data_IF_683514098536
#
_entry.id   IF_683514098536
#
_cell.length_a   1.000
_cell.length_b   1.000
_cell.length_c   1.000
_cell.angle_alpha   90.00
_cell.angle_beta   90.00
_cell.angle_gamma   90.00
#
_symmetry.space_group_name_H-M   'P 1'
#
loop_
_entity.id
_entity.type
_entity.pdbx_description
1 polymer ?
#
# COMPACT_ATOMS: atom_id res chain seq x y z
N UNK A 1 18.64 24.82 -5.50
CA UNK A 1 17.63 23.51 -5.68
C UNK A 1 17.74 22.30 -6.48
N UNK A 2 18.54 21.73 -6.71
CA UNK A 2 18.70 20.67 -8.29
C UNK A 2 18.52 19.23 -7.44
N UNK A 3 17.98 19.01 -6.32
CA UNK A 3 17.76 18.08 -6.39
C UNK A 3 16.54 17.44 -6.05
N UNK A 4 15.27 18.69 -6.85
CA UNK A 4 13.38 18.47 -6.84
C UNK A 4 13.61 18.95 -8.28
N UNK A 5 13.06 17.65 -9.20
CA UNK A 5 12.18 17.56 -9.99
C UNK A 5 11.85 18.82 -10.81
N UNK A 6 11.79 19.33 -11.97
CA UNK A 6 10.70 20.55 -12.21
C UNK A 6 9.26 20.26 -11.68
N UNK A 7 8.69 21.01 -10.68
CA UNK A 7 7.22 21.00 -10.68
C UNK A 7 6.41 20.90 -11.75
N UNK A 8 5.68 19.13 -11.73
CA UNK A 8 4.93 19.17 -12.36
C UNK A 8 3.59 20.25 -12.00
N UNK A 9 3.06 21.10 -13.22
CA UNK A 9 2.13 22.04 -13.26
C UNK A 9 0.65 21.55 -12.62
N UNK A 10 0.03 21.55 -11.57
CA UNK A 10 -1.02 21.01 -10.93
C UNK A 10 -2.20 21.13 -12.59
N UNK A 11 -2.02 22.40 -13.37
CA UNK A 11 -2.69 22.42 -14.25
C UNK A 11 -2.80 20.94 -15.60
N UNK A 12 -2.16 20.46 -15.41
CA UNK A 12 -2.06 19.10 -16.32
C UNK A 12 -2.56 17.52 -15.68
N UNK A 13 -3.27 17.70 -14.51
CA UNK A 13 -3.91 16.35 -13.91
C UNK A 13 -4.96 15.87 -14.30
N UNK A 14 -5.99 16.80 -14.79
CA UNK A 14 -6.62 15.77 -15.92
C UNK A 14 -6.15 15.52 -17.03
N UNK A 15 -5.47 15.70 -17.64
CA UNK A 15 -4.69 14.99 -19.22
C UNK A 15 -3.72 13.74 -18.89
N UNK A 16 -3.76 13.60 -17.60
CA UNK A 16 -2.99 12.58 -16.85
C UNK A 16 -3.35 11.72 -16.19
N UNK A 17 -4.39 11.25 -16.57
CA UNK A 17 -5.43 9.94 -15.94
C UNK A 17 -5.37 8.49 -16.58
N UNK A 18 -4.09 7.89 -15.63
CA UNK A 18 -3.93 6.70 -15.92
C UNK A 18 -4.87 5.57 -16.62
N UNK A 19 -4.12 4.99 -17.78
CA UNK A 19 -5.61 4.27 -18.36
C UNK A 19 -5.74 3.45 -17.57
N UNK A 20 -7.52 2.41 -17.78
CA UNK A 20 -7.43 1.50 -17.17
C UNK A 20 -6.58 0.09 -16.57
N UNK A 21 -5.88 -0.21 -17.50
CA UNK A 21 -4.65 -0.87 -17.51
C UNK A 21 -3.76 -0.98 -16.93
N UNK A 22 -3.20 0.52 -16.97
CA UNK A 22 -1.88 0.59 -15.76
C UNK A 22 -2.20 0.99 -14.42
N UNK A 23 -3.68 1.62 -14.20
CA UNK A 23 -4.03 1.63 -13.66
C UNK A 23 -4.30 0.39 -12.76
N UNK A 24 -5.15 -0.41 -12.99
CA UNK A 24 -5.31 -2.04 -12.35
C UNK A 24 -3.93 -2.43 -12.04
N UNK A 25 -2.84 -2.40 -13.22
CA UNK A 25 -1.31 -2.72 -12.89
C UNK A 25 -0.84 -2.14 -11.64
N UNK A 26 -0.83 -0.96 -11.89
CA UNK A 26 -0.67 -0.28 -10.17
C UNK A 26 -0.75 -1.21 -9.10
N UNK A 27 -2.24 -0.65 -8.99
CA UNK A 27 -3.04 -1.02 -7.40
C UNK A 27 -3.42 -2.61 -7.24
N UNK A 28 -3.04 -3.12 -8.39
CA UNK A 28 -2.90 -5.10 -8.45
C UNK A 28 -1.61 -5.32 -7.71
N UNK A 29 -0.43 -4.29 -8.02
CA UNK A 29 0.86 -4.72 -7.68
C UNK A 29 0.67 -3.88 -5.87
N UNK A 30 0.11 -3.05 -5.77
CA UNK A 30 0.34 -3.09 -4.16
C UNK A 30 -0.25 -4.27 -3.32
N UNK A 31 -1.73 -4.46 -4.27
CA UNK A 31 -2.60 -5.96 -3.55
C UNK A 31 -1.60 -7.00 -3.27
N UNK A 32 -1.11 -7.37 -5.00
CA UNK A 32 -0.02 -8.61 -4.27
C UNK A 32 1.22 -8.55 -3.79
N UNK A 33 1.91 -7.26 -3.55
CA UNK A 33 2.89 -7.45 -2.49
C UNK A 33 2.17 -7.38 -0.81
N UNK A 34 1.10 -7.13 -0.90
CA UNK A 34 0.77 -7.04 0.64
C UNK A 34 0.05 -8.61 0.69
N UNK A 35 0.21 -9.41 -0.15
CA UNK A 35 -0.16 -11.01 0.00
C UNK A 35 0.95 -11.89 0.19
N UNK A 36 2.30 -10.99 -0.67
CA UNK A 36 3.70 -11.48 -0.25
C UNK A 36 3.75 -11.73 1.08
N UNK A 37 3.64 -10.57 1.71
CA UNK A 37 4.18 -10.48 3.21
C UNK A 37 3.48 -11.19 4.19
N UNK A 38 2.15 -10.81 3.87
CA UNK A 38 0.67 -11.39 4.54
C UNK A 38 1.07 -12.71 5.12
N UNK A 39 0.92 -13.89 3.88
CA UNK A 39 1.10 -14.75 3.94
C UNK A 39 1.84 -16.02 4.92
N UNK A 40 3.12 -14.95 4.39
CA UNK A 40 4.33 -15.85 5.54
C UNK A 40 4.19 -15.08 6.98
N UNK A 41 3.75 -14.43 7.68
CA UNK A 41 3.12 -13.72 9.07
C UNK A 41 1.89 -14.73 9.46
N UNK A 42 1.06 -14.66 8.83
CA UNK A 42 -0.03 -15.34 9.28
C UNK A 42 0.81 -17.04 9.37
N UNK A 43 1.23 -17.54 8.44
CA UNK A 43 1.99 -18.51 9.18
C UNK A 43 3.39 -19.03 10.46
N UNK A 44 3.89 -17.49 10.33
CA UNK A 44 4.83 -18.05 11.46
C UNK A 44 3.71 -17.39 12.73
N UNK A 45 2.72 -16.60 12.67
CA UNK A 45 1.41 -16.27 14.21
C UNK A 45 1.21 -17.99 14.66
N UNK A 46 0.21 -18.62 13.42
CA UNK A 46 -0.32 -19.82 13.57
C UNK A 46 1.43 -20.54 14.02
N UNK A 47 2.29 -20.71 13.71
CA UNK A 47 3.42 -21.65 14.27
C UNK A 47 3.31 -20.96 15.59
N UNK A 48 3.74 -20.27 15.80
CA UNK A 48 3.69 -19.82 17.04
C UNK A 48 2.63 -20.08 18.15
N UNK A 49 1.60 -20.39 18.02
CA UNK A 49 -0.32 -20.71 18.70
C UNK A 49 0.22 -22.10 19.16
N UNK A 50 0.83 -22.76 17.84
CA UNK A 50 1.05 -24.12 17.90
C UNK A 50 0.49 -24.83 16.74
N UNK A 51 1.10 -26.18 16.08
CA UNK A 51 1.17 -26.93 14.69
C UNK A 51 -0.77 -27.66 14.61
N UNK A 52 -1.01 -27.32 15.74
CA UNK A 52 -2.70 -27.66 15.77
C UNK A 52 -3.34 -26.36 15.31
N UNK A 53 -2.65 -25.50 15.10
CA UNK A 53 -3.64 -23.70 14.32
C UNK A 53 -3.41 -23.68 13.02
N UNK A 54 -2.63 -24.90 12.09
CA UNK A 54 -2.12 -24.88 10.58
C UNK A 54 -3.95 -24.97 9.74
N UNK A 55 -4.71 -25.62 10.33
CA UNK A 55 -6.02 -25.87 10.36
C UNK A 55 -6.76 -24.09 9.72
N UNK A 56 -6.52 -23.18 10.45
CA UNK A 56 -7.40 -22.39 10.95
C UNK A 56 -7.03 -21.40 9.16
N UNK A 57 -6.01 -21.69 8.31
CA UNK A 57 -5.42 -20.96 7.33
C UNK A 57 -6.57 -21.19 6.28
N UNK A 58 -6.98 -22.39 6.05
CA UNK A 58 -8.08 -22.47 5.10
C UNK A 58 -9.22 -21.20 5.45
N UNK A 59 -10.22 -21.61 6.60
CA UNK A 59 -11.24 -20.84 7.24
C UNK A 59 -10.91 -19.34 7.30
N UNK A 60 -9.65 -18.96 7.54
CA UNK A 60 -9.32 -17.25 7.77
C UNK A 60 -9.39 -17.11 6.18
N UNK A 61 -8.81 -17.57 4.56
CA UNK A 61 -8.59 -17.69 3.67
C UNK A 61 -9.40 -16.97 3.60
N UNK A 62 -11.18 -18.20 3.51
CA UNK A 62 -12.09 -17.84 3.23
C UNK A 62 -13.02 -16.24 3.56
N UNK A 63 -12.37 -16.03 4.86
CA UNK A 63 -13.32 -14.82 5.58
C UNK A 63 -12.40 -13.85 5.25
N UNK A 64 -10.96 -13.94 4.76
CA UNK A 64 -10.32 -12.60 4.21
C UNK A 64 -10.97 -12.30 2.78
N UNK A 65 -11.22 -13.52 2.05
CA UNK A 65 -11.69 -13.42 0.38
C UNK A 65 -13.27 -13.09 0.68
N UNK A 66 -13.86 -13.25 1.61
CA UNK A 66 -15.37 -12.91 1.73
C UNK A 66 -15.30 -11.32 2.38
N UNK A 67 -14.84 -11.34 3.02
CA UNK A 67 -14.62 -9.53 3.21
C UNK A 67 -13.87 -8.55 2.01
N UNK A 68 -12.77 -8.90 1.24
CA UNK A 68 -12.35 -8.16 0.21
C UNK A 68 -13.45 -8.22 -0.65
N UNK A 69 -14.34 -9.08 -0.81
CA UNK A 69 -15.26 -9.24 -2.15
C UNK A 69 -16.24 -7.94 -1.25
N UNK A 70 -16.83 -8.20 0.31
CA UNK A 70 -17.77 -6.62 0.35
C UNK A 70 -17.01 -5.31 0.28
N UNK A 71 -15.63 -5.54 0.97
CA UNK A 71 -14.88 -3.93 0.20
C UNK A 71 -14.94 -3.36 -0.88
N UNK A 72 -15.09 -4.53 -1.79
CA UNK A 72 -14.89 -4.61 -3.21
C UNK A 72 -16.21 -3.68 -3.62
N UNK A 73 -16.95 -4.05 -3.03
CA UNK A 73 -18.72 -4.13 -3.58
C UNK A 73 -19.18 -2.74 -3.25
N UNK A 74 -18.24 -2.28 -1.66
CA UNK A 74 -18.60 -1.02 -1.28
C UNK A 74 -17.68 0.14 -1.76
N UNK A 75 -16.76 -0.31 -2.36
CA UNK A 75 -16.39 0.88 -3.33
C UNK A 75 -16.54 0.97 -4.55
N UNK A 76 -17.12 -0.06 -5.16
CA UNK A 76 -18.11 0.24 -6.14
C UNK A 76 -19.17 1.12 -5.92
N UNK A 77 -20.17 1.14 -5.25
CA UNK A 77 -21.37 1.52 -4.56
C UNK A 77 -20.41 3.52 -4.46
N UNK A 78 -19.11 3.37 -3.92
CA UNK A 78 -19.06 4.48 -3.17
C UNK A 78 -18.09 5.39 -4.67
N UNK A 79 -17.97 4.66 -5.93
CA UNK A 79 -17.17 5.09 -6.89
C UNK A 79 -18.62 5.75 -7.84
N UNK A 80 -19.35 4.90 -7.94
CA UNK A 80 -20.88 5.06 -8.56
C UNK A 80 -21.56 6.54 -7.84
N UNK A 81 -21.59 7.24 -6.06
CA UNK A 81 -21.93 8.00 -5.38
C UNK A 81 -21.40 8.90 -5.63
N UNK A 82 -19.92 8.82 -5.80
CA UNK A 82 -18.67 10.05 -5.95
C UNK A 82 -18.17 9.86 -7.04
N UNK A 83 -18.76 10.37 -8.50
CA UNK A 83 -18.10 10.63 -9.48
C UNK A 83 -17.01 11.50 -9.98
N UNK A 84 -16.50 12.33 -9.45
CA UNK A 84 -16.01 13.37 -9.25
C UNK A 84 -14.47 13.05 -8.60
N UNK A 85 -14.76 11.56 -7.87
CA UNK A 85 -13.63 11.51 -7.10
C UNK A 85 -13.89 11.68 -5.77
N UNK A 86 -13.36 10.88 -4.63
CA UNK A 86 -14.11 11.17 -3.19
C UNK A 86 -12.84 10.31 -2.71
N UNK A 87 -11.93 10.65 -2.02
CA UNK A 87 -11.42 9.08 -1.30
C UNK A 87 -12.20 9.19 0.00
N UNK A 88 -11.65 8.49 1.13
CA UNK A 88 -11.87 8.22 1.96
C UNK A 88 -12.41 9.44 3.23
N UNK A 89 -11.55 10.22 2.73
CA UNK A 89 -11.47 11.49 3.28
C UNK A 89 -12.96 12.52 3.17
N UNK A 90 -13.32 12.72 2.02
CA UNK A 90 -14.62 13.55 1.66
C UNK A 90 -15.78 12.85 1.56
N UNK A 91 -15.85 10.95 1.42
CA UNK A 91 -16.70 10.35 2.09
C UNK A 91 -17.37 10.49 3.17
N UNK A 92 -16.22 10.89 4.00
CA UNK A 92 -16.29 10.84 5.69
C UNK A 92 -16.48 12.01 5.68
N UNK A 93 -16.54 13.18 5.31
CA UNK A 93 -16.51 14.91 5.11
C UNK A 93 -18.46 15.09 5.12
N UNK A 94 -18.47 14.06 4.16
CA UNK A 94 -19.51 15.23 3.09
C UNK A 94 -20.70 13.38 4.29
N UNK A 95 -20.46 13.06 4.77
CA UNK A 95 -21.80 11.74 5.72
C UNK A 95 -21.39 11.76 7.16
N UNK A 96 -20.36 12.05 7.61
CA UNK A 96 -20.30 12.69 8.99
C UNK A 96 -19.57 13.83 9.49
N UNK A 97 -19.22 14.25 8.69
CA UNK A 97 -18.78 15.88 9.08
C UNK A 97 -17.00 15.79 9.54
N UNK A 98 -16.75 17.08 9.78
CA UNK A 98 -15.30 17.24 9.69
C UNK A 98 -14.48 16.47 10.61
N UNK A 99 -14.98 16.22 11.71
CA UNK A 99 -13.85 15.43 12.81
C UNK A 99 -13.58 14.54 12.13
N UNK A 100 -14.66 13.40 11.91
CA UNK A 100 -14.26 11.93 11.49
C UNK A 100 -13.54 11.93 9.81
N UNK A 101 -13.72 13.26 9.33
CA UNK A 101 -13.08 13.19 7.99
C UNK A 101 -11.37 13.43 8.46
N UNK A 102 -11.05 14.45 9.49
CA UNK A 102 -10.11 14.40 9.67
C UNK A 102 -9.28 13.26 9.83
N UNK A 103 -9.91 12.36 10.71
CA UNK A 103 -9.53 10.91 11.42
C UNK A 103 -9.30 9.93 10.32
N UNK A 104 -9.83 10.20 9.15
CA UNK A 104 -10.05 9.53 7.92
C UNK A 104 -8.56 9.74 6.83
N UNK A 105 -8.14 11.27 6.97
CA UNK A 105 -7.49 11.91 6.41
C UNK A 105 -5.86 11.33 7.01
N UNK A 106 -5.99 11.63 8.81
CA UNK A 106 -5.04 11.22 9.61
C UNK A 106 -4.62 9.55 9.21
N UNK A 107 -5.59 8.93 9.34
CA UNK A 107 -5.27 7.12 9.17
C UNK A 107 -4.51 6.98 7.37
N UNK A 108 -5.33 7.81 6.31
CA UNK A 108 -4.49 7.50 5.35
C UNK A 108 -3.04 8.03 5.16
N UNK A 109 -2.63 9.05 5.45
CA UNK A 109 -1.24 9.36 5.67
C UNK A 109 -0.64 8.66 6.47
N UNK A 110 -1.00 7.79 7.64
CA UNK A 110 0.01 6.92 8.20
C UNK A 110 -0.19 5.51 7.59
N UNK A 111 -1.18 5.06 7.53
CA UNK A 111 -1.30 3.84 6.05
C UNK A 111 -0.22 4.16 4.79
N UNK A 112 -0.21 4.98 4.05
CA UNK A 112 1.31 5.30 3.33
C UNK A 112 2.19 5.35 3.79
N UNK A 113 2.74 5.80 4.88
CA UNK A 113 3.83 5.64 6.01
C UNK A 113 4.48 4.20 5.94
N UNK A 114 3.38 3.53 6.60
CA UNK A 114 3.18 2.01 7.01
C UNK A 114 3.64 1.12 5.69
N UNK A 115 2.63 1.52 4.36
CA UNK A 115 2.75 0.70 3.25
C UNK A 115 4.48 1.10 2.78
N UNK A 116 4.79 2.09 2.81
CA UNK A 116 6.37 2.21 1.99
C UNK A 116 7.15 1.64 3.13
N UNK A 117 7.18 1.71 4.30
CA UNK A 117 8.09 1.14 5.64
C UNK A 117 8.19 -0.49 5.35
N UNK A 118 6.91 -1.37 5.32
CA UNK A 118 6.79 -2.41 5.40
C UNK A 118 6.87 -3.40 4.20
N UNK A 119 6.80 -2.50 3.13
CA UNK A 119 7.28 -2.74 1.27
C UNK A 119 8.37 -2.93 1.31
N UNK A 120 9.30 -1.95 2.07
CA UNK A 120 11.41 -2.21 1.49
C UNK A 120 11.57 -2.92 2.86
N UNK A 121 10.73 -3.04 3.75
CA UNK A 121 11.25 -3.39 5.09
C UNK A 121 11.96 -5.42 4.64
N UNK A 122 10.45 -6.17 3.97
CA UNK A 122 10.18 -7.19 3.52
C UNK A 122 10.55 -7.36 2.02
N UNK A 123 10.89 -6.62 1.52
CA UNK A 123 11.62 -6.52 0.04
C UNK A 123 13.74 -6.70 0.69
N UNK A 124 13.66 -5.84 1.78
CA UNK A 124 15.01 -6.44 2.27
C UNK A 124 15.21 -7.97 2.95
N UNK A 125 14.55 -7.87 3.80
CA UNK A 125 14.51 -9.43 4.00
C UNK A 125 14.34 -10.45 3.03
N UNK A 126 13.84 -10.19 1.94
CA UNK A 126 14.13 -11.20 0.72
C UNK A 126 15.61 -11.25 0.31
N UNK A 127 15.95 -9.97 0.30
CA UNK A 127 17.56 -10.10 -0.27
C UNK A 127 18.25 -10.72 0.94
N UNK A 128 18.16 -10.40 1.78
CA UNK A 128 19.10 -10.98 3.20
C UNK A 128 18.66 -12.63 3.14
N UNK A 129 17.54 -13.37 3.41
CA UNK A 129 17.28 -14.33 2.70
C UNK A 129 17.99 -14.69 1.80
N UNK A 130 18.25 -14.35 0.82
CA UNK A 130 19.22 -14.51 -0.54
C UNK A 130 20.65 -14.64 -0.36
N UNK A 131 20.98 -13.66 0.47
CA UNK A 131 22.37 -13.44 0.59
C UNK A 131 22.44 -13.11 1.81
N UNK A 132 22.83 -13.98 2.94
CA UNK A 132 22.84 -13.63 4.55
C UNK A 132 23.49 -12.96 5.17
N UNK A 133 25.17 -12.83 4.35
CA UNK A 133 26.01 -11.63 5.04
C UNK A 133 25.40 -10.77 4.95
N UNK A 134 24.36 -9.61 4.36
CA UNK A 134 23.70 -8.33 4.18
C UNK A 134 22.74 -8.58 6.05
N UNK A 135 22.41 -9.73 6.47
CA UNK A 135 21.50 -9.73 7.19
C UNK A 135 21.83 -8.94 8.29
N UNK A 136 23.18 -8.50 9.01
CA UNK A 136 23.90 -7.43 9.65
C UNK A 136 23.50 -5.86 9.66
N UNK A 137 23.44 -5.85 8.18
CA UNK A 137 23.25 -4.61 7.52
C UNK A 137 21.81 -4.23 6.55
N UNK A 138 21.01 -4.90 7.49
CA UNK A 138 19.38 -4.99 6.97
C UNK A 138 18.64 -3.58 7.57
N UNK A 139 19.06 -2.94 8.69
CA UNK A 139 18.15 -1.06 8.24
C UNK A 139 19.27 -0.16 7.42
N UNK A 140 20.13 -0.24 7.83
CA UNK A 140 21.27 0.53 6.88
C UNK A 140 20.54 0.42 5.05
N UNK A 141 20.31 -0.89 4.91
CA UNK A 141 19.70 -1.22 3.46
C UNK A 141 18.49 -1.01 3.32
N UNK A 142 17.25 -0.93 4.29
CA UNK A 142 16.10 -0.25 4.44
C UNK A 142 16.18 0.87 4.38
N UNK A 143 16.79 2.10 5.18
CA UNK A 143 16.78 3.13 5.22
C UNK A 143 17.51 3.63 3.82
N UNK A 144 19.07 3.45 3.34
CA UNK A 144 19.09 3.92 1.92
C UNK A 144 18.27 3.54 0.70
N UNK A 145 17.36 2.28 0.65
CA UNK A 145 16.74 2.07 -0.27
C UNK A 145 15.14 2.99 -0.17
N UNK A 146 14.88 3.45 1.03
CA UNK A 146 13.93 4.56 1.57
C UNK A 146 14.27 5.71 0.63
N UNK A 147 15.69 6.16 0.78
CA UNK A 147 16.31 7.57 0.45
C UNK A 147 16.25 7.28 -1.15
N UNK A 148 16.71 6.45 -1.91
CA UNK A 148 16.80 6.26 -3.03
C UNK A 148 15.87 5.91 -3.88
N UNK A 149 14.47 5.58 -3.02
CA UNK A 149 13.29 6.01 -3.83
C UNK A 149 12.76 7.04 -3.97
N UNK A 150 13.09 7.46 -2.43
CA UNK A 150 12.65 9.22 -2.27
C UNK A 150 13.22 10.07 -3.09
N UNK A 151 14.56 9.99 -3.41
CA UNK A 151 15.14 10.74 -4.84
C UNK A 151 14.97 10.56 -6.10
N UNK A 152 14.85 9.36 -6.08
CA UNK A 152 13.59 8.89 -7.89
C UNK A 152 12.53 9.46 -7.93
N UNK A 153 11.35 9.62 -6.50
CA UNK A 153 10.43 10.20 -6.90
C UNK A 153 10.64 12.13 -7.22
N UNK A 154 11.25 12.69 -6.00
CA UNK A 154 11.78 13.88 -6.38
C UNK A 154 12.35 13.81 -7.38
N UNK A 155 12.92 13.54 -8.13
CA UNK A 155 13.69 13.64 -9.58
C UNK A 155 12.66 13.61 -10.87
N UNK A 156 11.48 13.22 -10.14
CA UNK A 156 10.06 13.29 -11.29
C UNK A 156 11.02 12.35 -11.97
N UNK A 157 10.95 10.74 -12.22
CA UNK A 157 10.83 10.03 -13.12
C UNK A 157 9.50 9.63 -13.28
N UNK A 158 8.83 10.56 -15.00
CA UNK A 158 7.30 10.57 -15.20
C UNK A 158 7.34 8.68 -14.95
N UNK A 159 6.33 8.78 -14.39
CA UNK A 159 5.15 7.49 -14.56
C UNK A 159 4.80 7.95 -15.87
N UNK A 160 5.04 6.94 -17.01
CA UNK A 160 4.71 7.03 -18.34
C UNK A 160 3.70 5.63 -18.59
#
# INVERSE_FOLDING_TARGET
MWLVGRPLPTADAPHQAIGKAVGLAVFASDALSSTAYATQEILLVLALAGTAAFHYVFPISIAIVALLTIVTISYEQTIHAYPGGGGAYIVARDNLGEMPAQIAGAALLTDYILTVAVSVSSGVAQLTSAYPVLYDHRVVLSVTLVIAIMVINLRGVKES
#
